data_IF_351692193632
#
_entry.id   IF_351692193632
#
_cell.length_a   1.000
_cell.length_b   1.000
_cell.length_c   1.000
_cell.angle_alpha   90.00
_cell.angle_beta   90.00
_cell.angle_gamma   90.00
#
_symmetry.space_group_name_H-M   'P 1'
#
loop_
_entity.id
_entity.type
_entity.pdbx_description
1 polymer ?
#
# COMPACT_ATOMS: atom_id res chain seq x y z
N UNK A 1 68.10 -15.11 -44.54
CA UNK A 1 67.27 -16.07 -44.33
C UNK A 1 66.03 -15.83 -43.05
N UNK A 2 66.61 -14.78 -42.21
CA UNK A 2 65.60 -14.61 -41.48
C UNK A 2 64.65 -13.54 -41.58
N UNK A 3 64.34 -12.83 -42.76
CA UNK A 3 63.49 -11.60 -43.01
C UNK A 3 62.13 -12.54 -43.76
N UNK A 4 62.22 -13.78 -44.42
CA UNK A 4 61.02 -14.34 -44.91
C UNK A 4 60.85 -15.37 -43.65
N UNK A 5 60.83 -15.79 -42.30
CA UNK A 5 59.90 -16.52 -41.44
C UNK A 5 59.53 -15.49 -40.80
N UNK A 6 59.73 -13.89 -40.29
CA UNK A 6 58.73 -13.57 -39.91
C UNK A 6 57.31 -13.15 -40.82
N UNK A 7 57.66 -12.93 -41.48
CA UNK A 7 56.53 -12.25 -42.99
C UNK A 7 55.53 -13.46 -42.74
N UNK A 8 56.30 -15.00 -42.65
CA UNK A 8 54.87 -15.96 -42.44
C UNK A 8 54.64 -16.23 -41.02
N UNK A 9 55.06 -15.83 -40.03
CA UNK A 9 54.70 -16.21 -38.71
C UNK A 9 53.18 -14.74 -38.65
N UNK A 10 53.47 -14.14 -38.94
CA UNK A 10 52.62 -13.30 -39.24
C UNK A 10 51.19 -12.98 -39.77
N UNK A 11 51.30 -13.63 -41.33
CA UNK A 11 50.35 -14.22 -42.14
C UNK A 11 49.41 -15.18 -41.83
N UNK A 12 49.97 -15.80 -40.92
CA UNK A 12 49.06 -17.05 -39.91
C UNK A 12 48.38 -16.51 -38.57
N UNK A 13 49.32 -15.57 -38.19
CA UNK A 13 48.28 -15.10 -37.07
C UNK A 13 47.00 -13.92 -37.75
N UNK A 14 47.69 -13.64 -38.40
CA UNK A 14 46.60 -12.89 -39.17
C UNK A 14 45.07 -13.65 -39.72
N UNK A 15 45.30 -14.93 -40.71
CA UNK A 15 44.24 -15.41 -40.78
C UNK A 15 44.16 -16.06 -39.65
N UNK A 16 44.18 -16.28 -38.22
CA UNK A 16 43.75 -16.88 -37.45
C UNK A 16 42.70 -16.12 -36.44
N UNK A 17 43.18 -14.92 -36.35
CA UNK A 17 42.31 -13.73 -35.74
C UNK A 17 41.14 -13.47 -36.99
N UNK A 18 41.75 -13.40 -38.42
CA UNK A 18 40.22 -13.40 -38.99
C UNK A 18 38.89 -14.76 -39.10
N UNK A 19 39.89 -15.97 -39.04
CA UNK A 19 38.86 -17.37 -39.18
C UNK A 19 38.37 -16.82 -37.49
N UNK A 20 39.29 -16.53 -36.31
CA UNK A 20 38.24 -16.48 -35.07
C UNK A 20 36.95 -15.16 -34.87
N UNK A 21 37.35 -14.16 -35.93
CA UNK A 21 36.41 -13.00 -35.86
C UNK A 21 35.12 -13.65 -36.58
N UNK A 22 35.01 -13.98 -37.64
CA UNK A 22 34.18 -14.94 -38.44
C UNK A 22 33.39 -15.60 -37.55
N UNK A 23 34.02 -16.64 -36.65
CA UNK A 23 32.77 -17.45 -35.99
C UNK A 23 32.18 -16.86 -34.85
N UNK A 24 32.73 -16.13 -34.50
CA UNK A 24 32.64 -14.88 -33.41
C UNK A 24 31.34 -14.41 -34.02
N UNK A 25 31.50 -13.87 -34.72
CA UNK A 25 30.05 -12.82 -35.98
C UNK A 25 29.16 -13.95 -36.57
N UNK A 26 29.49 -15.17 -37.13
CA UNK A 26 28.26 -16.16 -37.03
C UNK A 26 27.49 -16.99 -36.15
N UNK A 27 28.30 -17.00 -34.81
CA UNK A 27 27.85 -17.36 -33.65
C UNK A 27 27.27 -16.17 -33.17
N UNK A 28 26.85 -15.30 -33.33
CA UNK A 28 26.74 -13.74 -32.91
C UNK A 28 24.93 -13.98 -33.56
N UNK A 29 25.21 -14.00 -35.46
CA UNK A 29 23.85 -14.41 -35.67
C UNK A 29 23.11 -14.96 -35.84
N UNK A 30 23.84 -16.60 -35.89
CA UNK A 30 22.76 -17.99 -35.15
C UNK A 30 22.44 -16.92 -33.67
N UNK A 31 22.96 -17.01 -32.45
CA UNK A 31 21.93 -16.34 -31.30
C UNK A 31 21.38 -15.62 -31.89
N UNK A 32 21.19 -14.27 -32.62
CA UNK A 32 20.29 -13.35 -33.20
C UNK A 32 19.07 -14.16 -34.01
N UNK A 33 19.46 -14.89 -34.97
CA UNK A 33 18.82 -15.53 -35.48
C UNK A 33 17.60 -16.53 -34.46
N UNK A 34 18.20 -17.31 -33.93
CA UNK A 34 17.55 -18.01 -32.34
C UNK A 34 16.39 -17.05 -31.76
N UNK A 35 16.74 -15.86 -31.41
CA UNK A 35 16.40 -15.24 -30.92
C UNK A 35 14.76 -14.27 -31.84
N UNK A 36 14.97 -14.34 -33.21
CA UNK A 36 13.90 -14.15 -34.26
C UNK A 36 13.08 -15.28 -34.43
N UNK A 37 13.09 -15.82 -33.74
CA UNK A 37 11.87 -16.72 -33.68
C UNK A 37 10.86 -16.37 -32.54
N UNK A 38 10.25 -15.23 -32.78
CA UNK A 38 9.53 -14.35 -32.26
C UNK A 38 8.23 -15.78 -32.56
N UNK A 39 7.66 -15.79 -31.49
CA UNK A 39 6.69 -16.67 -31.62
C UNK A 39 5.26 -15.59 -31.64
N UNK A 40 4.80 -15.19 -32.60
CA UNK A 40 3.85 -14.23 -32.24
C UNK A 40 2.73 -15.22 -31.55
N UNK A 41 2.75 -14.94 -30.80
CA UNK A 41 1.58 -15.20 -29.64
C UNK A 41 1.02 -13.93 -29.68
N UNK A 42 -0.33 -14.07 -30.53
CA UNK A 42 -0.98 -13.51 -30.00
C UNK A 42 -1.54 -12.62 -28.72
N UNK A 43 -0.64 -11.87 -27.81
CA UNK A 43 -1.19 -11.24 -26.74
C UNK A 43 -2.90 -11.08 -26.99
N UNK A 44 -3.56 -10.85 -26.66
CA UNK A 44 -4.64 -10.41 -26.83
C UNK A 44 -4.58 -9.54 -26.08
N UNK A 45 -4.69 -8.09 -26.11
CA UNK A 45 -4.64 -6.94 -25.55
C UNK A 45 -6.12 -7.16 -24.58
N UNK A 46 -5.31 -6.87 -23.26
CA UNK A 46 -6.11 -7.23 -21.99
C UNK A 46 -7.60 -5.83 -22.39
N UNK A 47 -8.70 -5.82 -22.14
CA UNK A 47 -9.65 -5.44 -22.35
C UNK A 47 -10.20 -4.64 -20.50
N UNK A 48 -10.25 -3.44 -20.92
CA UNK A 48 -10.10 -2.23 -19.57
C UNK A 48 -11.31 -1.84 -19.69
N UNK A 49 -11.86 -1.56 -18.21
CA UNK A 49 -13.27 -1.50 -18.43
C UNK A 49 -13.27 -0.15 -17.90
N UNK A 50 -13.20 1.14 -18.52
CA UNK A 50 -12.81 2.62 -18.31
C UNK A 50 -13.89 2.80 -17.71
N UNK A 51 -14.98 2.63 -17.96
CA UNK A 51 -16.34 3.01 -17.44
C UNK A 51 -17.41 2.18 -16.83
N UNK A 52 -18.12 1.58 -16.05
CA UNK A 52 -18.92 0.82 -15.74
C UNK A 52 -20.14 1.33 -15.08
N UNK A 53 -20.81 1.51 -15.53
CA UNK A 53 -22.78 1.83 -14.85
C UNK A 53 -23.06 0.18 -14.39
N UNK A 54 -23.49 0.83 -12.66
CA UNK A 54 -23.51 -0.39 -11.52
C UNK A 54 -25.18 -0.09 -11.37
N UNK A 55 -25.61 -1.24 -12.32
CA UNK A 55 -27.62 -1.14 -11.57
C UNK A 55 -27.50 -2.10 -10.28
N UNK A 56 -27.24 -1.51 -9.26
CA UNK A 56 -27.18 -1.89 -8.00
C UNK A 56 -28.77 -2.67 -7.82
N UNK A 57 -29.64 -1.93 -7.96
CA UNK A 57 -31.62 -2.07 -7.67
C UNK A 57 -31.97 -1.41 -9.16
N UNK A 58 -33.25 -2.68 -9.09
CA UNK A 58 -34.17 -2.77 -10.16
C UNK A 58 -35.02 -1.72 -9.42
N UNK A 59 -35.45 -1.41 -8.23
CA UNK A 59 -36.38 -0.73 -7.39
C UNK A 59 -36.56 0.59 -8.18
N UNK A 60 -38.12 1.23 -8.38
CA UNK A 60 -37.99 2.80 -9.01
C UNK A 60 -39.43 3.20 -8.15
N UNK A 61 -39.44 4.27 -8.45
CA UNK A 61 -40.41 4.88 -7.48
C UNK A 61 -41.07 5.50 -8.88
N UNK A 62 -40.72 5.03 -10.08
CA UNK A 62 -41.44 6.17 -11.28
C UNK A 62 -41.65 4.53 -12.34
N UNK A 63 -42.72 4.88 -13.35
CA UNK A 63 -43.53 4.12 -13.63
C UNK A 63 -43.53 3.89 -15.64
N UNK A 64 -41.81 4.65 -15.96
CA UNK A 64 -42.12 5.19 -17.24
C UNK A 64 -42.23 4.05 -18.29
N UNK A 65 -43.09 4.26 -18.85
CA UNK A 65 -43.41 3.10 -20.06
C UNK A 65 -42.37 2.72 -20.73
N UNK A 66 -41.39 3.46 -21.03
CA UNK A 66 -39.85 2.93 -21.72
C UNK A 66 -38.91 2.65 -20.90
N UNK A 67 -39.27 2.40 -19.80
CA UNK A 67 -38.15 1.86 -18.72
C UNK A 67 -37.18 0.50 -19.66
N UNK A 68 -36.04 0.72 -19.86
CA UNK A 68 -35.22 -0.53 -20.25
C UNK A 68 -34.77 -1.40 -19.28
N UNK A 69 -35.09 -0.77 -17.68
CA UNK A 69 -34.65 -1.56 -16.73
C UNK A 69 -35.21 -1.77 -15.35
N UNK A 70 -36.52 -2.12 -15.83
CA UNK A 70 -37.98 -2.61 -15.03
C UNK A 70 -37.49 -3.23 -13.40
N UNK A 71 -38.55 -3.40 -12.92
CA UNK A 71 -38.22 -3.91 -11.24
C UNK A 71 -38.84 -5.13 -11.44
N UNK A 72 -37.98 -5.86 -12.23
CA UNK A 72 -38.14 -7.93 -12.63
C UNK A 72 -37.28 -8.72 -11.01
N UNK A 73 -36.96 -7.92 -9.51
CA UNK A 73 -36.38 -7.99 -8.45
C UNK A 73 -36.48 -7.09 -7.91
N UNK A 74 -36.65 -7.09 -6.41
CA UNK A 74 -36.05 -6.19 -5.34
C UNK A 74 -34.99 -6.91 -4.62
N UNK A 75 -34.08 -7.56 -5.04
CA UNK A 75 -32.95 -7.36 -4.20
C UNK A 75 -31.69 -6.75 -4.41
N UNK A 76 -30.69 -6.24 -3.76
CA UNK A 76 -29.69 -5.26 -4.12
C UNK A 76 -28.22 -6.33 -3.77
N UNK A 77 -27.32 -6.05 -3.99
CA UNK A 77 -26.09 -7.10 -3.12
C UNK A 77 -25.39 -6.47 -1.78
N UNK A 78 -24.81 -7.18 -1.01
CA UNK A 78 -24.55 -6.72 0.39
C UNK A 78 -23.52 -6.10 0.07
N UNK A 79 -23.34 -4.84 0.35
CA UNK A 79 -22.24 -3.89 0.47
C UNK A 79 -21.07 -4.28 0.75
N UNK A 80 -20.50 -5.35 1.28
CA UNK A 80 -18.98 -5.70 1.38
C UNK A 80 -18.98 -6.21 -0.32
N UNK A 81 -19.59 -7.21 -0.96
CA UNK A 81 -19.38 -7.38 -2.10
C UNK A 81 -19.55 -6.48 -2.68
N UNK A 82 -20.54 -5.43 -3.10
CA UNK A 82 -20.41 -4.09 -4.06
C UNK A 82 -18.93 -3.92 -4.12
N UNK A 83 -18.57 -3.72 -2.88
CA UNK A 83 -16.96 -3.18 -2.37
C UNK A 83 -15.81 -3.70 -3.07
N UNK A 84 -15.70 -5.06 -2.66
CA UNK A 84 -14.94 -6.12 -3.54
C UNK A 84 -15.14 -6.05 -5.12
N UNK A 85 -16.66 -5.83 -5.45
CA UNK A 85 -16.33 -5.78 -7.02
C UNK A 85 -16.11 -4.24 -7.22
N UNK A 86 -15.82 -3.50 -6.64
CA UNK A 86 -15.50 -2.18 -6.70
C UNK A 86 -13.89 -2.29 -7.07
N UNK A 87 -13.56 -2.38 -6.18
CA UNK A 87 -12.27 -2.78 -6.19
C UNK A 87 -11.56 -4.07 -7.73
N UNK A 88 -12.19 -5.05 -7.35
CA UNK A 88 -12.22 -5.91 -8.65
C UNK A 88 -12.06 -4.91 -10.00
N UNK A 89 -12.89 -4.12 -10.69
CA UNK A 89 -13.13 -3.28 -11.33
C UNK A 89 -12.10 -2.06 -11.39
N UNK A 90 -11.17 -1.59 -10.25
CA UNK A 90 -10.72 -0.38 -10.49
C UNK A 90 -9.38 -0.90 -10.93
N UNK A 91 -8.70 -2.11 -10.42
CA UNK A 91 -8.13 -2.80 -10.58
C UNK A 91 -7.48 -3.62 -11.81
N UNK A 92 -8.41 -3.70 -12.47
CA UNK A 92 -8.87 -3.80 -13.76
C UNK A 92 -8.53 -2.78 -14.90
N UNK A 93 -8.41 -1.91 -14.57
CA UNK A 93 -8.49 -0.52 -14.78
C UNK A 93 -9.52 -0.03 -14.65
N UNK A 94 -10.32 0.21 -13.87
CA UNK A 94 -11.96 1.34 -14.48
C UNK A 94 -11.25 2.93 -13.98
N UNK A 95 -11.74 3.84 -14.63
CA UNK A 95 -11.37 4.87 -14.27
C UNK A 95 -12.84 5.73 -13.99
N UNK A 96 -13.73 5.20 -14.17
CA UNK A 96 -15.20 5.88 -13.88
C UNK A 96 -16.43 4.63 -13.73
N UNK A 97 -17.08 5.28 -12.59
CA UNK A 97 -18.11 4.46 -12.19
C UNK A 97 -19.32 5.48 -12.55
N UNK A 98 -20.68 4.79 -12.96
CA UNK A 98 -21.98 5.58 -12.52
C UNK A 98 -22.73 4.71 -11.80
N UNK A 99 -22.92 4.84 -10.59
CA UNK A 99 -24.34 4.12 -9.90
C UNK A 99 -25.94 4.46 -10.68
N UNK A 100 -26.13 3.40 -11.00
CA UNK A 100 -27.85 3.26 -12.26
C UNK A 100 -28.37 2.62 -11.66
N UNK A 101 -29.47 2.23 -12.02
CA UNK A 101 -30.44 0.98 -11.41
C UNK A 101 -31.89 1.15 -12.21
N UNK A 102 -32.75 1.05 -11.20
CA UNK A 102 -33.84 1.87 -10.96
C UNK A 102 -33.90 2.84 -10.56
N UNK A 103 -34.39 3.36 -9.45
CA UNK A 103 -33.57 4.66 -8.52
C UNK A 103 -32.86 4.16 -7.20
N UNK A 104 -31.35 4.83 -7.59
CA UNK A 104 -30.40 4.75 -6.61
C UNK A 104 -30.81 5.42 -5.57
N UNK A 105 -31.66 6.44 -5.19
CA UNK A 105 -31.71 7.18 -4.10
C UNK A 105 -32.79 7.09 -3.35
N UNK A 106 -33.27 5.72 -3.72
CA UNK A 106 -33.97 5.05 -2.55
C UNK A 106 -33.36 3.94 -1.58
N UNK A 107 -32.21 4.06 -1.71
CA UNK A 107 -30.79 3.61 -0.70
C UNK A 107 -30.19 4.38 -0.77
N UNK A 108 -29.82 5.98 -0.23
CA UNK A 108 -29.15 6.51 0.31
C UNK A 108 -27.94 6.19 1.23
N UNK A 109 -28.04 5.50 1.96
CA UNK A 109 -26.97 4.84 2.77
C UNK A 109 -25.95 4.00 2.08
N UNK A 110 -26.63 3.23 0.93
CA UNK A 110 -26.06 1.86 0.61
C UNK A 110 -24.84 3.22 -0.74
N UNK A 111 -26.01 3.86 -1.35
CA UNK A 111 -24.88 4.39 -2.38
C UNK A 111 -23.67 5.80 -1.79
N UNK A 112 -23.93 6.06 -0.42
CA UNK A 112 -23.29 7.41 0.15
C UNK A 112 -21.83 6.14 0.05
N UNK A 113 -22.15 5.04 0.99
CA UNK A 113 -21.30 4.03 1.12
C UNK A 113 -20.22 3.26 -0.07
N UNK A 114 -20.63 3.29 -1.12
CA UNK A 114 -20.40 3.21 -2.55
C UNK A 114 -19.33 3.91 -3.27
N UNK A 115 -20.34 5.42 -2.90
CA UNK A 115 -19.34 6.63 -3.25
C UNK A 115 -18.10 7.03 -2.76
N UNK A 116 -18.33 6.91 -1.63
CA UNK A 116 -17.03 7.43 -0.45
C UNK A 116 -15.85 6.21 -0.47
N UNK A 117 -16.59 5.09 -0.36
CA UNK A 117 -15.30 3.93 -1.15
C UNK A 117 -14.70 3.92 -2.11
N UNK A 118 -15.41 4.10 -3.58
CA UNK A 118 -14.85 4.75 -4.90
C UNK A 118 -14.28 5.86 -4.77
N UNK A 119 -14.72 6.94 -3.73
CA UNK A 119 -13.54 8.32 -4.03
C UNK A 119 -12.51 7.78 -2.82
N UNK A 120 -12.49 7.04 -2.00
CA UNK A 120 -11.27 6.88 -1.63
C UNK A 120 -10.16 5.94 -2.05
N UNK A 121 -10.43 5.30 -2.96
CA UNK A 121 -9.57 4.27 -3.81
C UNK A 121 -9.08 5.22 -5.10
N UNK A 122 -9.27 5.86 -6.12
CA UNK A 122 -9.02 6.88 -6.59
C UNK A 122 -8.32 8.27 -6.11
N UNK A 123 -8.55 8.56 -4.63
CA UNK A 123 -8.04 9.55 -4.16
C UNK A 123 -6.44 8.83 -3.77
N UNK A 124 -6.30 7.77 -3.28
CA UNK A 124 -5.24 6.95 -2.90
C UNK A 124 -4.40 7.18 -3.66
N UNK A 125 -4.44 6.55 -5.10
CA UNK A 125 -3.67 6.76 -6.11
C UNK A 125 -3.17 7.68 -6.54
N UNK A 126 -4.10 8.66 -6.62
CA UNK A 126 -3.87 10.53 -7.17
C UNK A 126 -2.93 10.98 -6.34
N UNK A 127 -3.08 10.83 -4.74
CA UNK A 127 -2.28 11.28 -4.07
C UNK A 127 -0.69 10.86 -4.35
N UNK A 128 -0.67 9.66 -4.48
CA UNK A 128 0.30 8.70 -4.22
C UNK A 128 1.32 9.49 -5.81
N UNK A 129 0.72 9.57 -6.41
CA UNK A 129 1.37 9.52 -8.05
C UNK A 129 1.62 11.17 -8.06
N UNK A 130 0.31 12.13 -6.95
CA UNK A 130 1.55 13.55 -7.22
C UNK A 130 2.49 13.68 -6.21
N UNK A 131 2.74 12.69 -4.95
CA UNK A 131 3.73 12.46 -4.10
C UNK A 131 5.14 12.26 -5.05
N UNK A 132 4.96 11.14 -5.44
CA UNK A 132 5.98 10.58 -6.27
C UNK A 132 6.33 11.85 -7.39
N UNK A 133 5.46 12.28 -8.23
CA UNK A 133 5.49 13.85 -9.01
C UNK A 133 6.89 15.08 -8.44
N UNK A 134 6.16 15.26 -7.26
CA UNK A 134 6.68 15.92 -6.31
C UNK A 134 7.80 16.21 -5.52
N UNK A 135 8.35 14.45 -5.63
CA UNK A 135 9.53 14.76 -4.68
C UNK A 135 8.88 14.14 -2.94
N UNK A 136 7.30 14.08 -2.70
CA UNK A 136 7.67 13.95 -1.25
C UNK A 136 7.26 12.47 -1.09
N UNK A 137 7.55 12.06 0.37
CA UNK A 137 7.82 10.95 0.42
C UNK A 137 6.17 10.70 0.84
N UNK A 138 5.65 9.45 0.11
CA UNK A 138 4.21 8.80 0.33
C UNK A 138 4.61 7.52 1.59
N UNK A 139 3.48 7.64 2.23
CA UNK A 139 3.45 6.74 3.69
C UNK A 139 1.75 6.32 3.35
N UNK A 140 1.89 4.87 3.53
CA UNK A 140 0.60 4.28 3.85
C UNK A 140 0.75 3.90 5.23
N UNK A 141 -0.74 3.86 5.88
CA UNK A 141 -0.87 3.66 7.12
C UNK A 141 -2.11 2.29 6.83
N UNK A 142 -2.34 1.17 7.56
CA UNK A 142 -3.14 0.05 7.43
C UNK A 142 -3.50 -0.32 8.75
N UNK A 143 -4.96 -0.28 9.33
CA UNK A 143 -5.21 -1.03 10.59
C UNK A 143 -5.68 -2.79 9.78
N UNK A 144 -4.91 -3.18 10.64
CA UNK A 144 -5.03 -4.88 9.69
C UNK A 144 -6.52 -5.45 11.04
N UNK A 145 -7.43 -5.83 10.51
CA UNK A 145 -8.62 -6.01 11.28
C UNK A 145 -9.55 -7.24 10.56
N UNK A 146 -10.59 -7.88 11.43
CA UNK A 146 -11.61 -9.09 10.99
C UNK A 146 -11.97 -8.83 9.78
N UNK A 147 -11.83 -7.90 8.92
CA UNK A 147 -12.86 -7.91 7.59
C UNK A 147 -11.24 -7.69 6.48
N UNK A 148 -9.71 -7.56 7.06
CA UNK A 148 -8.80 -6.97 6.13
C UNK A 148 -8.03 -8.08 6.27
N UNK A 149 -7.87 -9.14 7.08
CA UNK A 149 -6.86 -9.67 7.50
C UNK A 149 -6.49 -11.05 6.34
N UNK A 150 -7.35 -11.29 5.85
CA UNK A 150 -7.23 -11.81 5.03
C UNK A 150 -6.64 -11.60 3.15
N UNK A 151 -6.93 -10.53 3.18
CA UNK A 151 -6.48 -9.37 1.63
C UNK A 151 -5.41 -9.50 1.43
N UNK A 152 -5.15 -9.69 0.29
CA UNK A 152 -3.83 -9.88 -0.70
C UNK A 152 -4.05 -7.68 -0.76
N UNK A 153 -2.99 -7.50 -0.82
CA UNK A 153 -2.45 -6.08 -0.96
C UNK A 153 -0.93 -6.07 -1.77
N UNK A 154 -0.94 -7.14 -2.26
CA UNK A 154 0.63 -7.12 -2.80
C UNK A 154 0.87 -6.15 -4.16
N UNK A 155 -0.41 -6.24 -5.28
CA UNK A 155 -0.24 -5.76 -6.15
C UNK A 155 -0.27 -3.91 -5.86
N UNK A 156 -1.69 -3.35 -4.87
CA UNK A 156 -1.92 -2.27 -4.66
C UNK A 156 -0.64 -1.35 -3.91
N UNK A 157 0.49 -2.21 -3.21
CA UNK A 157 1.32 -1.87 -2.83
C UNK A 157 2.41 -1.34 -3.25
N UNK A 158 2.48 -2.41 -4.76
CA UNK A 158 3.58 -2.56 -5.87
C UNK A 158 3.47 -0.95 -6.75
N UNK A 159 1.76 -1.12 -6.86
CA UNK A 159 1.67 0.16 -7.87
C UNK A 159 1.94 1.40 -6.92
N UNK A 160 1.20 1.99 -5.82
CA UNK A 160 1.25 2.61 -4.53
C UNK A 160 2.67 3.52 -4.34
N UNK A 161 3.57 2.06 -4.41
CA UNK A 161 5.36 2.48 -3.97
C UNK A 161 5.21 3.45 -2.54
N UNK A 162 4.74 3.18 -1.79
CA UNK A 162 4.87 3.97 -0.50
C UNK A 162 6.44 3.67 0.15
N UNK A 163 7.08 4.92 0.15
CA UNK A 163 8.27 4.76 1.47
C UNK A 163 8.21 3.99 2.60
N UNK A 164 7.23 3.60 3.16
CA UNK A 164 6.76 2.88 4.01
C UNK A 164 5.37 2.67 4.40
N UNK A 165 5.21 1.32 4.97
CA UNK A 165 3.66 1.08 4.86
C UNK A 165 3.82 0.89 6.11
N UNK A 166 3.00 1.15 7.19
CA UNK A 166 2.53 0.85 8.59
C UNK A 166 1.33 -0.29 8.70
N UNK A 167 1.47 -1.49 9.18
CA UNK A 167 0.30 -2.15 8.84
C UNK A 167 0.61 -2.28 10.91
N UNK A 168 -0.83 -1.99 11.23
CA UNK A 168 -1.15 -1.98 12.58
C UNK A 168 -1.68 -2.71 13.17
N UNK A 169 -1.91 -3.55 13.83
CA UNK A 169 -2.75 -4.80 14.85
C UNK A 169 -4.28 -3.96 14.71
N UNK A 170 -5.09 -4.30 14.99
CA UNK A 170 -6.35 -3.37 15.52
C UNK A 170 -5.91 -3.13 17.31
N UNK A 171 -5.93 -2.39 17.48
CA UNK A 171 -5.70 -1.85 18.86
C UNK A 171 -7.27 -2.02 19.52
N UNK A 172 -7.73 -2.41 20.94
CA UNK A 172 -8.59 -1.75 21.27
C UNK A 172 -8.40 -1.28 23.10
N UNK A 173 -8.80 -0.24 22.80
CA UNK A 173 -9.05 1.22 24.30
C UNK A 173 -10.36 0.97 24.84
N UNK A 174 -9.94 0.60 26.16
CA UNK A 174 -11.62 0.05 26.98
C UNK A 174 -12.03 1.44 27.02
N UNK A 175 -11.48 2.58 27.13
CA UNK A 175 -12.46 4.25 27.82
C UNK A 175 -12.56 5.05 25.93
N UNK A 176 -11.95 4.29 24.92
CA UNK A 176 -11.94 4.91 23.86
C UNK A 176 -12.69 4.37 22.27
N UNK A 177 -12.82 2.96 22.52
CA UNK A 177 -13.67 1.75 21.86
C UNK A 177 -13.81 0.43 21.94
N UNK A 178 -13.75 0.74 23.44
CA UNK A 178 -14.17 -0.57 24.41
C UNK A 178 -15.71 -1.03 23.64
N UNK A 179 -16.47 -0.33 23.31
CA UNK A 179 -17.39 -0.60 23.66
C UNK A 179 -18.47 -0.81 25.29
N UNK A 180 -18.06 0.00 25.79
CA UNK A 180 -18.29 0.20 27.34
C UNK A 180 -19.26 1.17 27.16
N UNK A 181 -20.08 1.42 28.53
CA UNK A 181 -21.14 2.75 28.68
C UNK A 181 -19.94 3.92 28.62
N UNK A 182 -20.24 4.79 27.88
CA UNK A 182 -19.49 6.17 28.10
C UNK A 182 -18.59 5.93 26.57
N UNK A 183 -18.25 4.65 25.98
CA UNK A 183 -17.69 4.87 24.55
C UNK A 183 -18.14 5.19 23.72
N UNK A 184 -17.56 6.27 22.65
CA UNK A 184 -18.29 6.78 21.65
C UNK A 184 -18.08 5.56 20.12
N UNK A 185 -17.21 4.73 20.83
CA UNK A 185 -17.22 3.51 19.44
C UNK A 185 -16.90 2.21 20.14
N UNK A 186 -17.47 0.43 19.09
CA UNK A 186 -17.12 -0.21 19.48
C UNK A 186 -16.54 -0.75 18.56
N UNK A 187 -15.18 -0.89 18.74
CA UNK A 187 -14.11 -1.71 17.85
C UNK A 187 -14.16 -3.33 17.95
N UNK A 188 -14.62 -3.87 18.89
CA UNK A 188 -15.06 -5.77 19.56
C UNK A 188 -15.03 -6.32 18.14
N UNK A 189 -15.66 -5.87 17.47
CA UNK A 189 -16.58 -6.52 16.03
C UNK A 189 -14.85 -6.87 14.80
N UNK A 190 -14.12 -5.57 15.72
CA UNK A 190 -12.76 -5.76 14.71
C UNK A 190 -11.63 -6.54 15.18
N UNK A 191 -11.73 -7.28 16.16
CA UNK A 191 -10.54 -7.96 16.61
C UNK A 191 -10.00 -8.92 16.24
N UNK A 192 -8.82 -9.09 16.05
CA UNK A 192 -7.75 -10.34 15.55
C UNK A 192 -7.04 -10.89 16.09
N UNK A 193 -6.91 -12.17 16.28
CA UNK A 193 -5.60 -12.70 17.20
C UNK A 193 -4.48 -12.11 16.53
N UNK A 194 -3.06 -13.05 17.11
CA UNK A 194 -1.78 -12.34 16.71
C UNK A 194 -1.66 -13.45 16.01
N UNK A 195 -2.09 -14.37 15.89
CA UNK A 195 -2.04 -15.47 14.43
C UNK A 195 -2.61 -14.92 13.02
N UNK A 196 -3.39 -14.46 13.23
CA UNK A 196 -4.52 -13.93 11.94
C UNK A 196 -3.44 -12.82 11.79
N UNK A 197 -3.25 -11.81 12.05
CA UNK A 197 -1.88 -10.83 11.94
C UNK A 197 -0.73 -11.07 11.50
N UNK A 198 -0.24 -12.26 12.09
CA UNK A 198 1.28 -13.02 11.66
C UNK A 198 1.17 -13.05 10.13
N UNK A 199 -0.32 -13.76 10.07
CA UNK A 199 -0.82 -14.31 8.84
C UNK A 199 -0.87 -13.13 7.41
N UNK A 200 -1.19 -12.23 7.90
CA UNK A 200 -1.63 -10.93 6.97
C UNK A 200 -0.04 -10.27 6.80
N UNK A 201 1.00 -10.33 7.87
CA UNK A 201 2.40 -10.03 7.56
C UNK A 201 3.36 -11.22 6.87
N UNK A 202 2.81 -12.16 6.80
CA UNK A 202 3.59 -12.95 6.36
C UNK A 202 3.13 -13.19 4.85
N UNK A 203 1.95 -12.94 4.75
CA UNK A 203 1.35 -13.14 2.82
C UNK A 203 2.55 -11.57 2.30
N UNK A 204 2.32 -10.76 3.20
CA UNK A 204 2.88 -9.35 2.44
C UNK A 204 4.27 -9.33 2.97
N UNK A 205 5.29 -10.17 3.31
CA UNK A 205 6.78 -10.17 3.70
C UNK A 205 7.49 -10.03 2.19
N UNK A 206 7.36 -9.97 1.32
CA UNK A 206 7.90 -9.33 -0.14
C UNK A 206 7.95 -7.96 0.07
N UNK A 207 7.09 -7.20 0.36
CA UNK A 207 7.21 -5.62 0.48
C UNK A 207 8.41 -5.24 1.37
N UNK A 208 9.24 -4.72 0.68
CA UNK A 208 10.00 -3.86 1.29
C UNK A 208 9.57 -2.21 1.98
N UNK A 209 8.55 -1.92 2.13
CA UNK A 209 8.16 -1.08 2.62
C UNK A 209 7.09 -1.02 3.85
N UNK A 210 7.43 -2.52 3.88
CA UNK A 210 6.64 -3.21 5.19
C UNK A 210 6.88 -2.53 6.75
N UNK A 211 5.85 -1.98 7.58
CA UNK A 211 6.61 -1.99 9.17
C UNK A 211 5.37 -2.88 10.18
N UNK A 212 5.64 -3.83 10.82
CA UNK A 212 5.03 -4.23 11.24
C UNK A 212 4.83 -3.52 12.73
N UNK A 213 3.50 -3.08 13.25
CA UNK A 213 3.23 -2.55 14.56
C UNK A 213 2.22 -3.42 15.27
N UNK A 214 2.16 -4.60 15.71
CA UNK A 214 1.39 -5.51 16.53
C UNK A 214 1.28 -4.56 17.79
N UNK A 215 0.00 -4.96 18.54
CA UNK A 215 -0.40 -4.76 20.07
C UNK A 215 0.51 -4.25 21.22
N UNK A 216 1.48 -5.15 21.21
CA UNK A 216 2.80 -5.08 22.28
C UNK A 216 3.46 -4.27 22.04
N UNK A 217 3.62 -3.86 20.76
CA UNK A 217 4.77 -2.80 20.32
C UNK A 217 3.93 -1.36 20.33
N UNK A 218 2.80 -1.03 19.81
CA UNK A 218 2.40 0.19 19.37
C UNK A 218 2.19 0.42 21.02
N UNK A 219 1.59 0.03 22.17
CA UNK A 219 1.32 0.46 23.54
C UNK A 219 1.89 1.78 24.34
N UNK A 220 3.22 1.51 23.91
CA UNK A 220 4.21 2.08 25.19
C UNK A 220 5.06 3.06 24.31
N UNK A 221 5.04 2.86 22.62
CA UNK A 221 6.26 3.27 21.95
C UNK A 221 5.60 4.85 21.31
N UNK A 222 4.48 5.43 21.58
CA UNK A 222 4.12 6.56 21.02
C UNK A 222 4.24 7.48 22.17
N UNK A 223 4.76 8.77 22.10
CA UNK A 223 4.78 9.75 23.14
C UNK A 223 3.08 10.40 22.89
N UNK A 224 2.17 10.73 23.33
CA UNK A 224 0.77 11.35 22.78
C UNK A 224 0.89 12.38 23.87
N UNK A 225 0.70 13.64 23.28
CA UNK A 225 0.52 14.74 23.94
C UNK A 225 -0.74 15.36 23.24
N UNK A 226 -1.77 15.03 24.22
CA UNK A 226 -3.37 15.43 24.61
C UNK A 226 -3.67 16.70 24.28
N UNK A 227 -4.81 16.86 23.96
CA UNK A 227 -5.75 19.02 23.83
C UNK A 227 -4.91 19.93 24.99
N UNK A 228 -5.08 19.27 26.21
CA UNK A 228 -4.50 19.54 27.39
C UNK A 228 -3.10 20.22 27.86
N UNK A 229 -1.99 19.57 26.83
CA UNK A 229 -0.67 18.89 26.99
C UNK A 229 -0.17 18.43 27.66
N UNK A 230 -0.88 17.28 28.35
CA UNK A 230 -0.43 16.14 28.76
C UNK A 230 -0.06 14.88 28.25
N UNK A 231 0.98 14.25 28.75
CA UNK A 231 1.25 12.78 27.94
C UNK A 231 0.24 11.94 28.48
N UNK A 232 -0.03 10.80 27.40
CA UNK A 232 -0.84 10.10 27.67
C UNK A 232 -0.20 8.53 27.63
N UNK A 233 -0.55 8.13 28.80
CA UNK A 233 0.09 6.52 29.31
C UNK A 233 -1.26 5.28 28.47
N UNK A 234 -0.72 4.76 27.88
CA UNK A 234 -1.69 3.91 26.45
C UNK A 234 -0.74 2.14 27.40
N UNK A 235 -0.27 1.86 28.82
CA UNK A 235 0.45 0.30 29.00
C UNK A 235 -1.00 -0.39 29.31
N UNK A 236 -2.27 0.26 30.08
CA UNK A 236 -3.06 -0.80 30.64
C UNK A 236 -4.84 -0.55 29.62
N UNK A 237 -4.35 -0.85 27.97
CA UNK A 237 -5.27 -0.63 27.18
C UNK A 237 -6.30 0.61 27.36
N UNK A 238 -5.59 1.45 28.26
CA UNK A 238 -6.81 2.92 28.91
C UNK A 238 -5.46 4.32 27.81
N UNK A 239 -5.85 5.21 28.29
CA UNK A 239 -5.17 6.30 27.93
C UNK A 239 -5.55 7.45 29.28
N UNK A 240 -4.62 7.02 29.96
CA UNK A 240 -4.38 7.49 31.19
C UNK A 240 -3.69 8.96 31.17
N UNK A 241 -4.09 10.11 31.37
CA UNK A 241 -3.13 10.95 31.63
C UNK A 241 -2.68 11.96 32.37
N UNK A 242 -1.14 12.13 32.16
CA UNK A 242 -0.58 12.85 32.84
C UNK A 242 -0.51 14.14 33.54
N UNK A 243 -0.37 14.83 34.51
CA UNK A 243 -0.16 15.92 34.83
C UNK A 243 0.44 17.02 33.24
N UNK A 244 0.14 18.08 33.40
CA UNK A 244 0.18 18.54 32.23
C UNK A 244 1.35 19.87 32.10
N UNK A 245 2.30 19.75 31.27
CA UNK A 245 3.32 20.09 31.05
C UNK A 245 3.36 22.07 30.96
N UNK A 246 2.39 22.24 31.45
CA UNK A 246 2.36 23.60 31.80
C UNK A 246 2.59 23.65 33.55
N UNK A 247 2.64 22.61 34.25
CA UNK A 247 1.89 22.70 35.44
C UNK A 247 3.50 21.77 36.23
N UNK A 248 3.87 20.88 35.16
CA UNK A 248 5.29 20.18 36.23
C UNK A 248 6.42 20.25 34.69
N UNK A 249 7.56 20.11 34.75
CA UNK A 249 8.47 19.76 33.88
C UNK A 249 8.24 18.44 33.19
N UNK A 250 8.97 18.35 31.94
CA UNK A 250 8.78 17.29 30.70
C UNK A 250 9.82 15.51 31.57
N UNK A 251 10.45 15.85 32.35
CA UNK A 251 10.52 14.61 32.68
C UNK A 251 9.79 13.93 33.82
N UNK A 252 9.44 14.75 34.84
CA UNK A 252 7.84 14.91 35.24
C UNK A 252 6.84 14.18 34.71
N UNK A 253 5.98 14.58 33.67
CA UNK A 253 5.01 14.33 33.44
C UNK A 253 5.66 13.27 31.94
N UNK A 254 7.05 12.92 31.47
CA UNK A 254 7.61 12.07 30.93
C UNK A 254 7.63 10.56 32.00
N UNK A 255 7.28 10.79 32.94
CA UNK A 255 7.53 9.30 33.92
C UNK A 255 6.22 8.77 34.01
N UNK A 256 5.43 10.03 34.07
CA UNK A 256 3.93 9.64 34.01
C UNK A 256 3.21 8.76 32.49
N UNK A 257 3.80 9.10 31.58
CA UNK A 257 3.71 8.82 30.38
C UNK A 257 3.73 7.30 30.10
N UNK A 258 4.51 6.24 30.71
CA UNK A 258 4.53 4.80 30.14
C UNK A 258 5.56 4.69 29.15
N UNK A 259 6.59 5.99 28.71
CA UNK A 259 7.00 5.60 27.70
C UNK A 259 8.13 4.25 28.09
N UNK A 260 8.30 3.87 27.12
CA UNK A 260 8.72 3.04 26.39
C UNK A 260 9.71 2.72 25.25
N UNK A 261 10.86 3.30 25.67
CA UNK A 261 12.02 3.75 24.66
C UNK A 261 12.51 3.12 24.21
N UNK A 262 12.34 1.53 24.33
CA UNK A 262 12.89 0.30 23.80
C UNK A 262 12.49 0.14 22.62
N UNK A 263 11.00 -0.16 22.70
CA UNK A 263 9.62 -0.06 22.21
C UNK A 263 9.62 0.67 20.61
N UNK A 264 10.59 1.89 21.82
CA UNK A 264 10.32 3.26 20.27
C UNK A 264 11.29 2.33 19.15
N UNK A 265 12.49 2.29 19.68
CA UNK A 265 13.53 2.07 18.49
C UNK A 265 13.05 0.93 17.50
N UNK A 266 12.35 -0.44 18.28
CA UNK A 266 12.37 -2.04 17.65
C UNK A 266 11.39 -1.52 16.40
N UNK A 267 10.56 -0.10 16.94
CA UNK A 267 9.48 -0.01 15.47
C UNK A 267 10.12 0.84 14.36
N UNK A 268 11.52 1.04 14.03
CA UNK A 268 12.18 2.01 13.49
C UNK A 268 11.45 2.77 13.61
N UNK A 269 11.51 3.82 15.32
CA UNK A 269 10.63 4.95 15.14
C UNK A 269 11.51 6.26 14.44
N UNK A 270 12.61 6.13 14.49
CA UNK A 270 14.11 7.14 14.00
C UNK A 270 14.06 6.65 12.68
N UNK A 271 13.71 7.20 11.63
CA UNK A 271 14.17 7.08 10.26
C UNK A 271 13.88 8.29 9.82
N UNK A 272 14.91 8.36 8.18
CA UNK A 272 15.01 10.26 7.40
C UNK A 272 13.96 10.59 7.10
N UNK A 273 13.21 11.37 7.31
CA UNK A 273 11.54 11.97 7.28
C UNK A 273 11.88 13.58 5.94
N UNK A 274 13.64 14.01 5.48
CA UNK A 274 13.49 14.89 5.06
C UNK A 274 13.07 14.68 3.53
N UNK A 275 12.62 15.58 2.48
CA UNK A 275 12.55 15.29 1.03
C UNK A 275 14.01 14.93 0.70
N UNK A 276 14.03 13.71 -0.41
CA UNK A 276 15.24 13.24 -1.02
C UNK A 276 15.70 14.85 -1.63
N UNK A 277 17.18 14.79 -1.43
CA UNK A 277 18.07 15.91 -2.06
C UNK A 277 18.12 16.05 -3.52
N UNK A 278 17.45 17.07 -4.24
CA UNK A 278 17.57 17.18 -5.82
C UNK A 278 18.79 16.83 -5.91
N UNK A 279 18.75 16.14 -6.97
CA UNK A 279 19.96 15.50 -7.39
C UNK A 279 21.12 16.00 -7.72
N UNK A 280 22.13 16.07 -6.66
CA UNK A 280 23.02 16.42 -6.69
C UNK A 280 24.37 15.20 -5.78
N UNK A 281 24.74 14.90 -7.15
CA UNK A 281 25.95 13.81 -6.48
C UNK A 281 26.80 13.72 -5.42
N UNK A 282 26.52 12.85 -4.34
CA UNK A 282 27.70 12.37 -3.33
C UNK A 282 27.10 11.40 -2.87
N UNK A 283 27.48 10.06 -2.50
CA UNK A 283 26.72 8.57 -1.90
C UNK A 283 27.67 9.32 -0.33
N UNK A 284 26.49 9.08 0.63
CA UNK A 284 27.39 8.42 2.19
C UNK A 284 26.14 7.79 2.57
N UNK A 285 26.34 6.77 3.29
CA UNK A 285 25.76 5.83 4.35
C UNK A 285 26.07 6.76 5.51
N UNK A 286 24.33 7.06 6.12
CA UNK A 286 24.23 7.66 7.65
C UNK A 286 23.08 7.18 8.25
N UNK A 287 24.21 6.15 8.88
CA UNK A 287 23.26 6.05 10.08
C UNK A 287 23.89 6.57 11.20
N UNK A 288 22.92 7.95 11.04
CA UNK A 288 23.48 8.82 12.41
C UNK A 288 22.32 8.37 13.43
N UNK A 289 23.16 7.65 14.24
CA UNK A 289 22.26 7.97 15.84
C UNK A 289 22.72 9.36 16.13
N UNK A 290 21.25 9.82 16.49
CA UNK A 290 21.37 11.16 17.23
C UNK A 290 21.69 11.11 19.05
N UNK A 291 22.78 11.91 18.80
CA UNK A 291 23.13 11.78 20.21
C UNK A 291 22.56 13.32 20.92
N UNK A 292 21.51 13.09 21.13
CA UNK A 292 20.59 13.40 22.26
C UNK A 292 20.36 13.28 23.86
#
# INVERSE_FOLDING_TARGET
MLSFYNTIEVSYILTFLFASYIIYALLNIYKHSKCKKFNHVFEKKKKIPISVNFHFTRKCNYECGFCFHTAKSSEIPIIENSKQVLRKLSEAGMKKINFAGGEPFLYPKYLAELMDFWQHIKNLYEIAEWCHQLGIKFKLNTVVNAFNWEEDMNEHIEILAPFRWKCFQVLILENENGGLEGTLRDARRFKISTEQYEAFIERHKAQKSIVKEPNNVMKNSYLILDEKLRFLNCTDDDKVPSESLLDVDVDTALQQAGWDESAFYQRQGIYNWSKLPNNGCAGANDSKKFDW
#
